data_IF_968323276623
#
_entry.id   IF_968323276623
#
_cell.length_a   1.000
_cell.length_b   1.000
_cell.length_c   1.000
_cell.angle_alpha   90.00
_cell.angle_beta   90.00
_cell.angle_gamma   90.00
#
_symmetry.space_group_name_H-M   'P 1'
#
loop_
_entity.id
_entity.type
_entity.pdbx_description
1 polymer ?
#
# COMPACT_ATOMS: atom_id res chain seq x y z
N UNK A 1 21.06 16.24 14.29
CA UNK A 1 22.22 16.11 12.94
C UNK A 1 21.00 15.78 12.30
N UNK A 2 21.44 16.35 10.45
CA UNK A 2 20.61 15.95 9.53
C UNK A 2 21.17 14.87 9.25
N UNK A 3 20.20 13.63 8.64
CA UNK A 3 20.32 12.45 8.15
C UNK A 3 19.58 12.53 6.81
N UNK A 4 20.52 12.12 5.57
CA UNK A 4 19.79 11.92 4.23
C UNK A 4 20.37 10.47 4.25
N UNK A 5 18.77 10.02 3.20
CA UNK A 5 18.82 8.79 2.94
C UNK A 5 18.76 8.52 1.50
N UNK A 6 19.89 7.51 1.11
CA UNK A 6 19.64 7.62 -0.51
C UNK A 6 18.74 6.36 -1.33
N UNK A 7 18.06 7.10 -1.89
CA UNK A 7 17.21 6.21 -2.71
C UNK A 7 17.51 5.91 -3.65
N UNK A 8 17.03 4.82 -4.59
CA UNK A 8 17.82 4.25 -5.98
C UNK A 8 16.67 4.83 -6.94
N UNK A 9 15.76 5.72 -7.15
CA UNK A 9 14.99 6.01 -8.24
C UNK A 9 14.28 7.27 -7.26
N UNK A 10 13.50 8.52 -8.21
CA UNK A 10 13.14 9.55 -8.03
C UNK A 10 12.49 9.61 -6.87
N UNK A 11 12.22 10.25 -5.77
CA UNK A 11 11.04 10.51 -4.91
C UNK A 11 9.74 11.24 -5.32
N UNK A 12 8.50 10.90 -5.19
CA UNK A 12 6.95 10.74 -5.80
C UNK A 12 6.39 11.67 -4.25
N UNK A 13 6.79 10.98 -3.48
CA UNK A 13 5.88 11.38 -2.02
C UNK A 13 6.50 10.45 -0.89
N UNK A 14 5.95 11.42 0.09
CA UNK A 14 6.96 10.58 1.63
C UNK A 14 5.65 10.46 2.46
N UNK A 15 5.32 9.10 3.37
CA UNK A 15 4.41 9.44 4.22
C UNK A 15 4.88 8.38 5.47
N UNK A 16 4.88 9.59 6.78
CA UNK A 16 5.50 9.22 7.92
C UNK A 16 4.55 8.20 8.56
N UNK A 17 4.84 7.14 9.29
CA UNK A 17 4.09 6.67 10.34
C UNK A 17 3.89 7.65 11.72
N UNK A 18 2.42 7.57 12.00
CA UNK A 18 2.11 8.27 13.10
C UNK A 18 3.02 8.47 14.51
N UNK A 19 3.51 7.51 14.49
CA UNK A 19 4.61 7.00 15.63
C UNK A 19 6.43 8.12 14.98
N UNK A 20 6.49 8.69 13.80
CA UNK A 20 7.66 8.91 13.43
C UNK A 20 8.83 8.12 13.45
N UNK A 21 8.30 7.19 13.45
CA UNK A 21 9.62 5.70 13.63
C UNK A 21 9.81 5.30 12.11
N UNK A 22 9.49 5.35 11.05
CA UNK A 22 9.03 4.91 9.61
C UNK A 22 8.77 5.92 8.64
N UNK A 23 8.74 5.73 7.61
CA UNK A 23 8.33 6.54 6.65
C UNK A 23 8.28 5.65 5.26
N UNK A 24 7.00 5.83 4.39
CA UNK A 24 7.16 4.75 3.09
C UNK A 24 7.17 6.05 2.38
N UNK A 25 8.00 5.66 1.64
CA UNK A 25 8.41 6.63 0.06
C UNK A 25 7.71 6.12 -0.81
N UNK A 26 7.06 6.85 -2.08
CA UNK A 26 6.64 6.21 -3.06
C UNK A 26 7.77 7.16 -4.31
N UNK A 27 8.08 6.13 -5.34
CA UNK A 27 9.29 6.06 -5.65
C UNK A 27 8.30 5.89 -7.30
N UNK A 28 9.05 6.74 -8.40
CA UNK A 28 9.07 6.77 -10.01
C UNK A 28 10.10 5.80 -10.27
N UNK A 29 10.08 5.25 -11.67
CA UNK A 29 10.65 4.41 -12.42
C UNK A 29 11.78 5.02 -11.88
N UNK A 30 12.94 4.03 -11.48
CA UNK A 30 14.80 4.66 -11.56
C UNK A 30 15.37 3.87 -13.18
N UNK A 31 16.48 5.36 -13.38
CA UNK A 31 16.94 5.05 -14.47
C UNK A 31 17.17 3.62 -14.82
N UNK A 32 17.47 3.32 -16.09
CA UNK A 32 17.63 1.89 -16.32
C UNK A 32 16.70 0.68 -16.14
N UNK A 33 15.89 0.57 -15.15
CA UNK A 33 14.61 0.21 -14.38
C UNK A 33 14.05 -0.84 -15.56
N UNK A 34 13.66 -1.93 -15.70
CA UNK A 34 12.48 -2.84 -16.11
C UNK A 34 11.10 -2.22 -15.20
N UNK A 35 11.24 -2.22 -13.74
CA UNK A 35 10.14 -1.78 -13.34
C UNK A 35 9.80 -0.56 -13.47
N UNK A 36 8.04 -0.56 -13.30
CA UNK A 36 7.54 1.02 -13.67
C UNK A 36 7.51 1.66 -12.39
N UNK A 37 7.93 1.57 -10.84
CA UNK A 37 8.46 2.15 -10.03
C UNK A 37 8.71 1.49 -8.98
N UNK A 38 8.39 1.95 -7.61
CA UNK A 38 8.90 1.74 -6.18
C UNK A 38 8.50 2.01 -5.59
N UNK A 39 8.58 1.57 -3.81
CA UNK A 39 8.30 1.74 -3.03
C UNK A 39 9.62 1.69 -1.91
N UNK A 40 10.17 2.48 -1.00
CA UNK A 40 10.44 2.21 0.29
C UNK A 40 10.22 2.58 1.51
N UNK A 41 11.08 1.45 2.25
CA UNK A 41 10.16 1.64 3.62
C UNK A 41 11.61 2.14 4.33
N UNK A 42 11.63 3.40 5.25
CA UNK A 42 12.60 4.05 5.68
C UNK A 42 12.35 4.33 6.89
N UNK A 43 13.26 3.41 7.72
CA UNK A 43 13.52 3.68 9.47
C UNK A 43 13.94 5.15 9.36
N UNK A 44 13.27 5.36 9.93
CA UNK A 44 13.44 7.40 9.89
C UNK A 44 14.47 7.60 11.23
N UNK A 45 13.98 6.86 12.32
CA UNK A 45 14.21 6.94 13.97
C UNK A 45 15.79 6.38 13.94
N UNK A 46 16.03 5.34 12.89
CA UNK A 46 17.39 4.44 13.06
C UNK A 46 18.05 4.59 11.97
N UNK A 47 19.51 4.26 12.35
CA UNK A 47 20.46 4.53 11.44
C UNK A 47 20.42 3.30 10.69
N UNK A 48 19.50 2.43 9.95
CA UNK A 48 19.23 1.54 8.80
C UNK A 48 19.37 1.96 7.49
N UNK A 49 19.16 0.75 6.71
CA UNK A 49 19.17 1.03 5.01
C UNK A 49 17.61 0.49 4.82
N UNK A 50 17.36 1.84 3.84
CA UNK A 50 15.86 1.25 3.46
C UNK A 50 15.67 -0.21 2.89
N UNK A 51 14.14 -0.48 3.27
CA UNK A 51 13.87 -1.49 2.01
C UNK A 51 13.16 -1.18 0.71
N UNK A 52 13.88 -1.08 -0.53
CA UNK A 52 13.33 -0.93 -1.44
C UNK A 52 12.91 -1.82 -1.93
N UNK A 53 11.49 -1.77 -2.64
CA UNK A 53 10.97 -2.55 -3.37
C UNK A 53 10.37 -2.15 -4.57
N UNK A 54 11.05 -2.58 -5.83
CA UNK A 54 10.72 -2.37 -7.43
C UNK A 54 8.95 -3.11 -7.57
N UNK A 55 8.38 -1.70 -8.53
CA UNK A 55 6.62 -2.59 -8.76
C UNK A 55 6.50 -2.60 -9.99
N UNK A 56 5.50 -3.91 -11.07
CA UNK A 56 5.27 -3.68 -12.29
C UNK A 56 4.28 -2.81 -12.64
N UNK A 57 3.47 -2.41 -11.83
CA UNK A 57 3.25 -0.89 -12.00
C UNK A 57 3.21 -0.03 -11.24
N UNK A 58 2.79 1.63 -11.57
CA UNK A 58 2.81 2.26 -10.91
C UNK A 58 2.42 2.49 -9.12
N UNK A 59 2.73 2.60 -8.25
CA UNK A 59 2.39 2.95 -6.84
C UNK A 59 1.43 4.33 -7.20
N UNK A 60 0.43 4.57 -6.26
CA UNK A 60 -0.22 5.04 -6.42
C UNK A 60 -1.01 5.76 -5.20
N UNK A 61 -1.22 4.68 -4.14
CA UNK A 61 -2.05 5.61 -3.04
C UNK A 61 -1.20 5.39 -1.82
N UNK A 62 -0.90 5.56 -0.14
CA UNK A 62 -0.77 4.83 0.74
C UNK A 62 -1.68 4.82 1.98
N UNK A 63 -1.90 4.13 2.64
CA UNK A 63 -2.47 4.24 3.91
C UNK A 63 -1.82 3.53 5.21
N UNK A 64 -1.53 4.34 6.10
CA UNK A 64 -0.67 4.11 7.47
C UNK A 64 -1.46 3.46 8.22
N UNK A 65 -1.26 2.29 9.02
CA UNK A 65 -2.30 2.17 10.34
C UNK A 65 -2.20 3.14 11.25
N UNK A 66 -3.03 3.74 12.14
CA UNK A 66 -3.02 4.39 13.41
C UNK A 66 -2.13 4.31 14.16
N UNK A 67 -1.81 2.73 14.39
CA UNK A 67 -0.64 2.06 15.25
C UNK A 67 0.62 2.34 14.79
N UNK A 68 0.68 2.54 13.69
CA UNK A 68 2.34 3.05 12.99
C UNK A 68 2.84 1.27 12.70
N UNK A 69 2.24 0.32 12.41
CA UNK A 69 2.69 -0.63 12.55
C UNK A 69 3.04 -1.93 11.15
N UNK A 70 1.63 -1.17 10.28
CA UNK A 70 1.31 -1.49 8.84
C UNK A 70 0.76 -0.74 8.14
N UNK A 71 1.19 -0.73 6.68
CA UNK A 71 0.58 -0.04 5.76
C UNK A 71 0.39 -0.51 4.72
N UNK A 72 -0.75 -0.17 3.68
CA UNK A 72 -1.25 -0.59 2.44
C UNK A 72 -0.30 0.68 0.99
N UNK A 73 -0.22 -0.12 0.60
CA UNK A 73 0.68 0.38 -1.19
C UNK A 73 -0.07 -0.21 -1.88
N UNK A 74 -1.18 0.87 -3.54
CA UNK A 74 -1.83 0.43 -4.11
C UNK A 74 -0.97 0.59 -5.22
N UNK A 75 -0.86 -0.50 -6.55
CA UNK A 75 -0.09 0.01 -7.73
C UNK A 75 -1.12 -0.33 -8.81
N UNK A 76 -1.03 0.39 -9.92
CA UNK A 76 -2.28 0.55 -10.90
C UNK A 76 -1.00 0.83 -12.20
N UNK A 77 -1.58 -0.51 -13.08
CA UNK A 77 -1.48 -0.16 -14.77
C UNK A 77 -2.11 -0.70 -15.59
N UNK A 78 -3.06 0.25 -16.26
CA UNK A 78 -4.46 0.31 -16.68
C UNK A 78 -4.05 -0.99 -17.96
N UNK A 79 -2.85 -0.26 -19.15
CA UNK A 79 -2.58 -0.64 -20.33
C UNK A 79 -1.77 -1.87 -20.14
N UNK A 80 -1.48 -2.26 -19.10
CA UNK A 80 -1.07 -3.58 -18.60
C UNK A 80 -1.85 -4.38 -17.59
N UNK A 81 -3.22 -4.32 -17.18
CA UNK A 81 -3.96 -4.78 -16.67
C UNK A 81 -3.40 -4.67 -15.26
N UNK A 82 -2.31 -4.43 -14.56
CA UNK A 82 -1.85 -5.30 -13.31
C UNK A 82 -2.22 -3.53 -12.17
N UNK A 83 -3.29 -4.42 -11.65
CA UNK A 83 -3.84 -4.06 -10.20
C UNK A 83 -3.18 -4.80 -9.05
N UNK A 84 -3.01 -4.11 -8.10
CA UNK A 84 -2.37 -4.98 -6.76
C UNK A 84 -2.39 -4.03 -6.05
N UNK A 85 -1.85 -4.60 -4.71
CA UNK A 85 -1.92 -3.60 -3.13
C UNK A 85 -0.69 -4.64 -2.46
N UNK A 86 0.10 -3.85 -1.94
CA UNK A 86 1.31 -4.67 -0.91
C UNK A 86 0.66 -4.32 0.31
N UNK A 87 1.02 -5.44 1.60
CA UNK A 87 0.63 -5.14 2.90
C UNK A 87 2.50 -4.98 3.12
N UNK A 88 2.26 -4.05 3.76
CA UNK A 88 3.82 -3.89 4.74
C UNK A 88 3.77 -3.70 5.94
N UNK A 89 4.44 -4.71 6.51
CA UNK A 89 4.84 -4.44 8.56
C UNK A 89 5.72 -4.11 8.65
N UNK A 90 5.89 -3.12 10.15
CA UNK A 90 6.64 -2.80 10.32
C UNK A 90 6.78 -3.24 12.12
N UNK A 91 8.08 -3.13 12.29
CA UNK A 91 9.29 -2.63 12.09
C UNK A 91 9.66 -3.95 11.25
N UNK A 92 9.43 -5.16 11.21
CA UNK A 92 9.67 -5.96 10.32
C UNK A 92 10.40 -5.58 8.90
N UNK A 93 9.55 -4.66 8.16
CA UNK A 93 9.91 -4.52 6.94
C UNK A 93 9.28 -5.57 5.89
N UNK A 94 8.44 -6.53 6.19
CA UNK A 94 8.09 -7.63 5.17
C UNK A 94 6.53 -7.08 4.43
N UNK A 95 7.15 -7.43 3.42
CA UNK A 95 5.93 -7.30 2.40
C UNK A 95 5.15 -8.39 1.35
N UNK A 96 4.37 -8.13 1.86
CA UNK A 96 3.17 -9.29 0.84
C UNK A 96 2.77 -8.19 -0.05
N UNK A 97 1.75 -9.19 -1.01
CA UNK A 97 1.57 -8.29 -2.39
C UNK A 97 0.41 -9.15 -2.66
N UNK A 98 -0.87 -8.65 -3.20
CA UNK A 98 -2.69 -9.22 -3.16
C UNK A 98 -2.53 -8.34 -4.59
N UNK A 99 -3.09 -9.24 -5.72
CA UNK A 99 -3.94 -8.88 -7.13
C UNK A 99 -5.00 -8.67 -6.78
N UNK A 100 -5.49 -7.21 -7.30
CA UNK A 100 -6.88 -6.78 -7.33
C UNK A 100 -7.43 -7.15 -8.40
N UNK A 101 -8.22 -7.59 -8.10
CA UNK A 101 -9.57 -7.71 -9.57
C UNK A 101 -10.39 -6.51 -10.00
N UNK A 102 -9.89 -5.05 -9.94
CA UNK A 102 -10.25 -3.98 -10.57
C UNK A 102 -8.98 -2.86 -10.36
N UNK A 103 -9.01 -1.41 -11.24
CA UNK A 103 -8.06 -0.96 -10.50
C UNK A 103 -8.60 -0.08 -8.99
N UNK A 104 -7.57 -0.18 -8.45
CA UNK A 104 -7.37 0.53 -7.23
C UNK A 104 -7.59 2.39 -7.28
N UNK A 105 -8.85 2.45 -6.78
CA UNK A 105 -8.84 3.99 -6.64
C UNK A 105 -8.18 4.88 -5.30
N UNK A 106 -8.26 4.11 -4.43
CA UNK A 106 -7.64 4.60 -2.67
C UNK A 106 -7.54 3.58 -2.36
N UNK A 107 -6.86 3.51 -0.64
CA UNK A 107 -6.73 2.66 0.13
C UNK A 107 -6.50 3.69 1.58
N UNK A 108 -7.28 2.89 2.42
CA UNK A 108 -7.29 3.18 4.28
C UNK A 108 -7.64 2.38 4.85
N UNK A 109 -7.20 2.72 6.15
CA UNK A 109 -7.53 2.15 7.33
C UNK A 109 -8.87 2.11 7.90
N UNK A 110 -9.22 0.95 8.53
CA UNK A 110 -10.57 0.65 9.36
C UNK A 110 -10.10 0.80 10.84
N UNK A 111 -10.11 2.03 11.49
CA UNK A 111 -9.58 1.94 12.85
C UNK A 111 -10.45 1.25 13.93
N UNK A 112 -9.18 0.73 15.02
CA UNK A 112 -10.35 -0.38 15.74
C UNK A 112 -10.60 -1.82 15.20
N UNK A 113 -10.65 -1.97 13.94
CA UNK A 113 -10.73 -3.18 13.23
C UNK A 113 -9.90 -4.51 12.77
N UNK A 114 -8.20 -3.68 12.96
CA UNK A 114 -7.37 -4.12 12.40
C UNK A 114 -7.19 -4.58 10.96
N UNK A 115 -8.26 -3.73 9.72
CA UNK A 115 -8.73 -3.73 8.58
C UNK A 115 -8.16 -2.73 8.19
N UNK A 116 -7.53 -3.28 7.18
CA UNK A 116 -7.21 -2.13 5.51
C UNK A 116 -8.20 -2.32 4.53
N UNK A 117 -8.43 -1.14 4.01
CA UNK A 117 -9.48 -1.49 2.48
C UNK A 117 -8.66 -0.64 1.52
N UNK A 118 -9.01 -1.08 -0.19
CA UNK A 118 -9.10 -0.82 -1.28
C UNK A 118 -10.13 -0.60 -2.01
N UNK A 119 -10.78 0.68 -2.16
CA UNK A 119 -11.83 0.87 -3.43
C UNK A 119 -11.21 0.86 -4.78
N UNK A 120 -12.09 0.33 -5.52
CA UNK A 120 -11.83 -0.51 -6.43
C UNK A 120 -13.11 0.01 -7.79
N UNK A 121 -12.61 0.40 -8.92
CA UNK A 121 -13.48 0.98 -10.39
C UNK A 121 -14.40 -0.16 -10.60
N UNK A 122 -15.73 -0.10 -10.76
CA UNK A 122 -16.37 -1.13 -10.26
C UNK A 122 -17.90 -0.39 -10.66
N UNK A 123 -18.58 -0.70 -11.72
CA UNK A 123 -20.01 0.18 -11.96
C UNK A 123 -21.01 0.36 -10.38
N UNK A 124 -21.05 -1.02 -9.69
CA UNK A 124 -21.57 -1.26 -8.36
C UNK A 124 -21.00 -1.02 -7.13
N UNK A 125 -19.79 -0.58 -7.10
CA UNK A 125 -19.02 0.00 -6.18
C UNK A 125 -18.09 -1.67 -5.84
N UNK A 126 -16.53 -1.86 -5.59
CA UNK A 126 -15.98 -2.90 -5.06
C UNK A 126 -14.73 -2.64 -3.69
N UNK A 127 -15.27 -2.89 -3.01
CA UNK A 127 -13.83 -3.11 -1.80
C UNK A 127 -13.43 -4.11 -1.85
N UNK A 128 -12.01 -4.48 -1.67
CA UNK A 128 -10.83 -5.32 -1.16
C UNK A 128 -10.60 -4.74 0.70
N UNK A 129 -11.28 -5.82 1.30
CA UNK A 129 -10.74 -5.61 2.96
C UNK A 129 -9.80 -6.00 3.18
N UNK A 130 -8.73 -6.01 3.94
CA UNK A 130 -7.54 -6.85 3.85
C UNK A 130 -7.21 -6.82 5.68
N UNK A 131 -7.15 -7.76 6.30
CA UNK A 131 -6.85 -8.48 7.61
C UNK A 131 -5.72 -8.09 7.62
N UNK A 132 -4.89 -7.45 8.82
CA UNK A 132 -3.72 -6.16 8.71
C UNK A 132 -3.12 -7.81 9.41
N UNK A 133 -3.39 -8.39 9.86
CA UNK A 133 -2.86 -9.35 11.17
C UNK A 133 -2.21 -10.80 10.20
N UNK A 134 -3.11 -11.45 9.37
CA UNK A 134 -3.51 -12.66 8.81
C UNK A 134 -3.07 -12.35 7.10
N UNK A 135 -3.18 -11.11 6.55
CA UNK A 135 -2.67 -10.68 5.67
C UNK A 135 -3.77 -11.52 4.63
N UNK A 136 -5.24 -11.41 4.71
CA UNK A 136 -5.89 -11.99 4.52
C UNK A 136 -7.18 -11.18 3.56
N UNK A 137 -7.21 -11.19 2.40
CA UNK A 137 -8.17 -10.27 0.96
C UNK A 137 -9.39 -11.27 1.19
N UNK A 138 -10.49 -9.93 1.59
CA UNK A 138 -11.33 -10.08 1.28
C UNK A 138 -12.30 -9.38 0.06
N UNK A 139 -12.72 -9.42 -1.10
CA UNK A 139 -13.39 -8.77 -2.06
C UNK A 139 -14.81 -8.37 -1.26
N UNK A 140 -15.70 -7.30 -1.42
CA UNK A 140 -16.70 -7.25 -1.25
C UNK A 140 -17.18 -6.12 -2.27
N UNK A 141 -18.30 -6.70 -3.03
CA UNK A 141 -19.29 -6.04 -4.25
C UNK A 141 -20.76 -5.46 -3.39
N UNK A 142 -21.27 -4.23 -4.36
CA UNK A 142 -22.41 -3.68 -3.86
C UNK A 142 -23.40 -4.31 -3.66
N UNK A 143 -23.52 -5.37 -4.63
CA UNK A 143 -24.86 -6.71 -4.44
C UNK A 143 -24.47 -7.43 -3.03
N UNK A 144 -23.29 -7.46 -2.78
CA UNK A 144 -23.32 -8.15 -1.73
C UNK A 144 -23.36 -7.61 -0.09
N UNK A 145 -23.23 -6.34 -0.51
CA UNK A 145 -23.73 -5.53 0.81
C UNK A 145 -25.19 -5.13 0.98
N UNK A 146 -25.70 -4.78 -0.16
CA UNK A 146 -27.43 -5.14 0.10
C UNK A 146 -27.95 -6.42 0.12
N UNK A 147 -27.24 -7.55 0.14
CA UNK A 147 -27.98 -8.74 0.52
C UNK A 147 -27.98 -9.10 1.87
N UNK A 148 -27.06 -8.37 2.56
CA UNK A 148 -27.29 -8.46 3.99
C UNK A 148 -27.70 -8.10 5.19
N UNK A 149 -28.57 -6.69 4.68
CA UNK A 149 -29.76 -5.97 5.35
C UNK A 149 -30.63 -7.35 5.13
N UNK A 150 -31.15 -7.72 6.42
CA UNK A 150 -32.04 -8.72 6.62
C UNK A 150 -32.27 -7.93 7.93
N UNK A 151 -33.80 -7.88 8.32
CA UNK A 151 -34.32 -7.35 9.33
C UNK A 151 -34.19 -7.76 10.57
#
# INVERSE_FOLDING_TARGET
SLRTVDLKAPVQAVFATPDGTHAVVLQGRAAGSTKAGGFAIVPAAELRAPKIVGTDAAPMSVAISPDSDRALITVRSDDARLYGVYLVRIPSLQVDYFTLASPPLAAGMVAGARRGFVAQEHPEGRVTFIDLDQGEPRTLTGFELGAKVVD
#
